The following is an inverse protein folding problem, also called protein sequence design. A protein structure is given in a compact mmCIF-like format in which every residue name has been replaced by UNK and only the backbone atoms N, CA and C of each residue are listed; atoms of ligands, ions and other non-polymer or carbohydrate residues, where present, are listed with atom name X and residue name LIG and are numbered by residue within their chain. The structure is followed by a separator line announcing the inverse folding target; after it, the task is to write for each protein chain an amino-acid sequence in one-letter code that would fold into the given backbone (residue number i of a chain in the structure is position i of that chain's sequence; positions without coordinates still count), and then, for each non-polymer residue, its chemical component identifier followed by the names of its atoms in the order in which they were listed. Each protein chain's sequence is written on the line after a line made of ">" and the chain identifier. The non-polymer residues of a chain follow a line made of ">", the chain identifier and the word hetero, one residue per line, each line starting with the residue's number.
data_IF_668036252897
#
_entry.id   IF_668036252897
#
_cell.length_a   1.000
_cell.length_b   1.000
_cell.length_c   1.000
_cell.angle_alpha   90.00
_cell.angle_beta   90.00
_cell.angle_gamma   90.00
#
_symmetry.space_group_name_H-M   'P 1'
#
loop_
_entity.id
_entity.type
_entity.pdbx_description
1 polymer ?
#
# COMPACT_ATOMS: atom_id res chain seq x y z
N UNK A 1 -73.26 24.92 -32.62
CA UNK A 1 -71.78 24.74 -32.81
C UNK A 1 -71.09 24.11 -31.34
N UNK A 2 -70.32 23.30 -31.48
CA UNK A 2 -70.08 22.23 -30.50
C UNK A 2 -68.67 22.41 -29.56
N UNK A 3 -68.70 22.54 -28.40
CA UNK A 3 -67.38 22.36 -27.60
C UNK A 3 -66.23 21.34 -28.03
N UNK A 4 -65.05 21.53 -27.66
CA UNK A 4 -64.28 20.95 -28.01
C UNK A 4 -64.05 20.36 -26.53
N UNK A 5 -63.71 19.40 -26.40
CA UNK A 5 -63.02 18.37 -25.17
C UNK A 5 -61.53 18.61 -25.04
N UNK A 6 -60.68 18.96 -24.52
CA UNK A 6 -59.28 18.27 -24.33
C UNK A 6 -58.92 17.60 -23.23
N UNK A 7 -58.37 16.50 -23.49
CA UNK A 7 -58.11 15.56 -22.77
C UNK A 7 -56.45 15.85 -22.16
N UNK A 8 -56.52 15.51 -20.70
CA UNK A 8 -55.05 15.74 -20.63
C UNK A 8 -54.91 14.20 -20.03
N UNK A 9 -53.55 13.68 -20.11
CA UNK A 9 -53.33 12.47 -19.79
C UNK A 9 -52.02 12.39 -18.80
N UNK A 10 -52.23 11.68 -18.09
CA UNK A 10 -51.14 11.45 -16.58
C UNK A 10 -49.78 11.47 -17.59
N UNK A 11 -48.87 11.58 -16.70
CA UNK A 11 -47.33 12.07 -16.57
C UNK A 11 -46.92 10.28 -16.12
N UNK A 12 -47.02 9.47 -16.51
CA UNK A 12 -46.49 8.00 -16.16
C UNK A 12 -44.84 7.99 -15.52
N UNK A 13 -44.77 7.67 -14.43
CA UNK A 13 -43.20 7.79 -13.17
C UNK A 13 -42.40 6.42 -13.41
N UNK A 14 -42.68 5.94 -15.08
CA UNK A 14 -42.17 5.06 -15.69
C UNK A 14 -40.46 5.66 -16.36
N UNK A 15 -40.41 6.95 -17.38
CA UNK A 15 -39.88 7.67 -17.89
C UNK A 15 -38.41 7.92 -17.39
N UNK A 16 -38.46 8.16 -16.07
CA UNK A 16 -37.34 8.42 -15.66
C UNK A 16 -35.89 7.68 -15.23
N UNK A 17 -36.91 6.07 -15.22
CA UNK A 17 -35.60 4.93 -15.10
C UNK A 17 -34.78 4.87 -16.33
N UNK A 18 -35.74 4.86 -17.24
CA UNK A 18 -35.39 4.35 -18.75
C UNK A 18 -34.56 4.79 -19.62
N UNK A 19 -34.01 6.82 -18.79
CA UNK A 19 -33.09 7.51 -19.19
C UNK A 19 -32.15 7.42 -18.55
N UNK A 20 -31.80 6.68 -17.02
CA UNK A 20 -30.25 6.61 -16.84
C UNK A 20 -29.80 5.19 -17.52
N UNK A 21 -30.19 4.60 -18.33
CA UNK A 21 -29.93 2.97 -18.93
C UNK A 21 -29.33 3.97 -20.15
N UNK A 22 -29.65 4.69 -20.75
CA UNK A 22 -28.93 5.48 -22.38
C UNK A 22 -27.62 5.83 -21.79
N UNK A 23 -26.97 6.73 -20.80
CA UNK A 23 -25.97 7.83 -20.65
C UNK A 23 -25.10 6.45 -20.14
N UNK A 24 -25.28 5.23 -20.09
CA UNK A 24 -23.94 4.32 -19.78
C UNK A 24 -22.89 3.62 -20.90
N UNK A 25 -23.65 3.70 -22.69
CA UNK A 25 -23.51 3.18 -23.33
C UNK A 25 -22.52 3.92 -24.41
N UNK A 26 -21.80 5.04 -23.88
CA UNK A 26 -21.02 5.88 -24.67
C UNK A 26 -19.45 5.68 -24.44
N UNK A 27 -18.89 4.94 -24.59
CA UNK A 27 -16.79 4.54 -25.14
C UNK A 27 -17.02 3.45 -26.08
N UNK A 28 -16.79 3.79 -26.82
CA UNK A 28 -15.97 2.93 -28.34
C UNK A 28 -15.84 2.38 -28.33
N UNK A 29 -15.94 1.21 -28.92
CA UNK A 29 -14.93 -0.11 -29.31
C UNK A 29 -13.59 -0.29 -29.66
N UNK A 30 -12.71 -0.84 -29.58
CA UNK A 30 -11.58 -1.52 -30.16
C UNK A 30 -11.60 -2.92 -30.47
N UNK A 31 -11.84 -3.17 -31.97
CA UNK A 31 -11.35 -3.70 -32.84
C UNK A 31 -10.50 -5.21 -32.07
N UNK A 32 -10.90 -6.19 -31.72
CA UNK A 32 -11.27 -7.39 -33.22
C UNK A 32 -10.02 -8.33 -33.43
N UNK A 33 -9.67 -9.21 -33.24
CA UNK A 33 -9.67 -10.48 -33.89
C UNK A 33 -9.73 -11.98 -32.89
N UNK A 34 -10.16 -13.05 -33.14
CA UNK A 34 -11.15 -13.36 -34.68
C UNK A 34 -11.16 -15.27 -33.67
N UNK A 35 -12.81 -15.48 -33.94
CA UNK A 35 -12.97 -16.79 -34.92
C UNK A 35 -12.95 -18.27 -34.28
N UNK A 36 -14.21 -18.63 -34.39
CA UNK A 36 -15.28 -19.53 -35.57
C UNK A 36 -16.23 -20.13 -34.83
N UNK A 37 -17.06 -20.56 -35.90
CA UNK A 37 -18.46 -20.81 -35.33
C UNK A 37 -18.97 -21.70 -35.16
N UNK A 38 -20.50 -22.49 -34.36
CA UNK A 38 -21.28 -23.73 -33.93
C UNK A 38 -21.69 -24.27 -35.09
N UNK A 39 -21.66 -25.06 -35.45
CA UNK A 39 -22.10 -26.01 -36.24
C UNK A 39 -23.12 -27.35 -35.80
N UNK A 40 -24.39 -26.84 -35.52
CA UNK A 40 -25.64 -27.84 -35.04
C UNK A 40 -25.91 -28.96 -36.48
N UNK A 41 -25.92 -30.49 -36.41
CA UNK A 41 -26.98 -31.57 -36.71
C UNK A 41 -27.16 -32.54 -36.20
N UNK A 42 -27.97 -33.25 -35.97
CA UNK A 42 -28.39 -34.36 -35.96
C UNK A 42 -27.76 -35.63 -34.72
N UNK A 43 -28.62 -36.39 -33.97
CA UNK A 43 -28.70 -36.93 -33.11
C UNK A 43 -27.88 -38.55 -33.20
N UNK A 44 -28.69 -39.82 -33.07
CA UNK A 44 -29.26 -40.23 -31.36
C UNK A 44 -28.58 -41.00 -30.36
N UNK A 45 -29.10 -41.22 -29.38
CA UNK A 45 -29.10 -42.41 -28.10
C UNK A 45 -27.34 -43.08 -28.02
N UNK A 46 -27.01 -43.32 -26.77
CA UNK A 46 -27.11 -42.85 -25.12
C UNK A 46 -26.16 -43.85 -24.13
N UNK A 47 -26.00 -44.03 -23.27
CA UNK A 47 -26.64 -43.79 -22.08
C UNK A 47 -25.74 -43.06 -20.97
N UNK A 48 -26.83 -43.32 -19.69
CA UNK A 48 -26.74 -42.21 -18.76
C UNK A 48 -24.92 -42.12 -17.77
N UNK A 49 -24.35 -41.26 -17.93
CA UNK A 49 -23.36 -41.12 -16.76
C UNK A 49 -23.53 -40.41 -15.28
N UNK A 50 -23.08 -41.12 -14.38
CA UNK A 50 -23.87 -40.21 -13.12
C UNK A 50 -23.74 -38.88 -12.61
N UNK A 51 -24.25 -38.83 -11.73
CA UNK A 51 -24.23 -37.11 -11.20
C UNK A 51 -22.82 -36.93 -10.42
N UNK A 52 -22.14 -35.67 -10.48
CA UNK A 52 -21.06 -35.66 -10.15
C UNK A 52 -20.53 -35.97 -8.79
N UNK A 53 -19.98 -36.43 -7.79
CA UNK A 53 -19.44 -37.10 -6.71
C UNK A 53 -19.24 -35.82 -5.94
N UNK A 54 -20.32 -35.65 -4.68
CA UNK A 54 -20.15 -34.74 -3.98
C UNK A 54 -19.16 -34.63 -3.01
N UNK A 55 -18.02 -33.71 -3.53
CA UNK A 55 -16.57 -33.72 -2.55
C UNK A 55 -17.05 -33.46 -0.72
N UNK A 56 -15.60 -34.62 -0.33
CA UNK A 56 -16.28 -34.35 0.88
C UNK A 56 -16.84 -33.29 2.17
N UNK A 57 -17.80 -33.26 2.83
CA UNK A 57 -18.33 -32.03 3.82
C UNK A 57 -17.15 -32.62 5.14
N UNK A 58 -16.20 -31.48 5.39
CA UNK A 58 -15.80 -31.51 6.52
C UNK A 58 -16.16 -31.85 7.55
N UNK A 59 -16.49 -32.49 8.30
CA UNK A 59 -17.39 -32.38 9.73
C UNK A 59 -16.13 -31.59 10.67
N UNK A 60 -16.26 -31.03 11.28
CA UNK A 60 -15.36 -30.13 12.26
C UNK A 60 -15.21 -30.49 13.67
N UNK A 61 -13.85 -31.55 13.82
CA UNK A 61 -14.10 -32.43 15.14
C UNK A 61 -12.56 -31.59 14.94
N UNK A 62 -12.56 -31.82 16.53
CA UNK A 62 -11.28 -31.21 17.12
C UNK A 62 -9.77 -32.64 17.35
N UNK A 63 -9.27 -32.47 16.40
CA UNK A 63 -8.18 -33.27 15.79
C UNK A 63 -7.16 -32.50 15.52
N UNK A 64 -6.36 -32.27 16.09
CA UNK A 64 -5.04 -31.33 15.81
C UNK A 64 -4.13 -31.64 14.17
N UNK A 65 -4.42 -33.20 13.60
CA UNK A 65 -4.49 -33.38 12.40
C UNK A 65 -5.85 -33.12 11.39
N UNK A 66 -6.04 -31.87 11.31
CA UNK A 66 -7.35 -31.48 10.41
C UNK A 66 -6.96 -31.35 9.07
N UNK A 67 -6.95 -33.26 8.48
CA UNK A 67 -6.77 -32.75 6.79
C UNK A 67 -7.25 -31.14 5.89
N UNK A 68 -8.06 -30.81 6.27
CA UNK A 68 -9.25 -29.27 6.21
C UNK A 68 -8.18 -28.28 5.71
N UNK A 69 -7.29 -28.22 6.77
CA UNK A 69 -5.80 -27.05 7.30
C UNK A 69 -4.90 -27.21 6.35
N UNK A 70 -4.58 -28.24 5.99
CA UNK A 70 -3.35 -28.40 5.27
C UNK A 70 -3.83 -28.31 3.64
N UNK A 71 -4.76 -29.07 3.59
CA UNK A 71 -5.75 -28.64 2.05
C UNK A 71 -5.99 -27.47 1.87
N UNK A 72 -6.33 -26.53 2.85
CA UNK A 72 -6.33 -25.04 2.56
C UNK A 72 -4.99 -24.41 2.51
N UNK A 73 -4.60 -24.70 3.13
CA UNK A 73 -3.11 -24.30 3.08
C UNK A 73 -2.19 -24.82 1.91
N UNK A 74 -2.64 -25.73 1.33
CA UNK A 74 -1.99 -26.07 0.15
C UNK A 74 -2.34 -25.31 -1.12
N UNK A 75 -3.80 -25.45 -1.62
CA UNK A 75 -4.94 -24.48 -2.01
C UNK A 75 -4.30 -22.67 -1.99
N UNK A 76 -3.31 -22.23 -0.78
CA UNK A 76 -3.03 -20.98 -0.62
C UNK A 76 -2.09 -21.02 -1.32
N UNK A 77 -1.06 -22.00 -1.41
CA UNK A 77 0.06 -21.90 -2.06
C UNK A 77 0.22 -21.97 -3.59
N UNK A 78 -1.11 -22.88 -3.73
CA UNK A 78 -1.20 -23.15 -5.18
C UNK A 78 -1.74 -21.86 -6.15
N UNK A 79 -2.36 -21.16 -4.83
CA UNK A 79 -3.16 -19.70 -5.29
C UNK A 79 -1.91 -18.61 -5.45
N UNK A 80 -0.86 -18.89 -4.48
CA UNK A 80 0.53 -17.81 -4.53
C UNK A 80 0.96 -18.31 -5.56
N UNK A 81 1.09 -19.01 -6.12
CA UNK A 81 2.15 -19.52 -7.25
C UNK A 81 1.65 -19.52 -8.30
N UNK A 82 0.57 -19.76 -8.43
CA UNK A 82 -0.15 -19.65 -10.13
C UNK A 82 -1.28 -18.57 -9.96
N UNK A 83 -1.40 -17.72 -9.26
CA UNK A 83 -2.37 -16.74 -9.17
C UNK A 83 -2.35 -16.23 -7.82
N UNK A 84 -1.15 -15.49 -7.76
CA UNK A 84 -0.79 -14.83 -6.63
C UNK A 84 -1.88 -13.12 -6.28
N UNK A 85 -2.12 -12.94 -8.00
CA UNK A 85 -2.78 -11.74 -8.19
C UNK A 85 -4.58 -11.55 -7.00
N UNK A 86 -4.96 -12.89 -6.89
CA UNK A 86 -6.26 -13.13 -6.02
C UNK A 86 -5.88 -13.20 -4.72
N UNK A 87 -4.68 -12.93 -4.11
CA UNK A 87 -4.56 -13.02 -2.69
C UNK A 87 -4.93 -11.91 -1.89
N UNK A 88 -5.09 -12.04 -0.73
CA UNK A 88 -5.51 -10.83 0.01
C UNK A 88 -4.36 -9.60 0.43
N UNK A 89 -4.18 -8.34 -0.11
CA UNK A 89 -3.59 -7.45 0.44
C UNK A 89 -2.12 -7.49 1.12
N UNK A 90 -3.21 -7.96 2.06
CA UNK A 90 -1.64 -8.03 3.53
C UNK A 90 -0.84 -9.22 3.13
N UNK A 91 -1.54 -10.70 2.82
CA UNK A 91 -1.14 -11.83 2.07
C UNK A 91 0.28 -11.61 1.53
N UNK A 92 -0.08 -10.70 -0.06
CA UNK A 92 1.07 -10.89 -0.69
C UNK A 92 2.27 -9.81 -0.47
N UNK A 93 1.88 -8.48 0.74
CA UNK A 93 2.77 -7.96 1.04
C UNK A 93 3.41 -8.86 2.18
N UNK A 94 2.95 -9.99 3.37
CA UNK A 94 3.67 -10.55 3.95
C UNK A 94 4.45 -11.23 3.41
N UNK A 95 4.10 -11.89 2.40
CA UNK A 95 5.13 -12.97 1.52
C UNK A 95 6.42 -12.10 1.29
N UNK A 96 6.11 -10.94 0.71
CA UNK A 96 7.17 -9.79 0.43
C UNK A 96 8.38 -9.69 1.21
N UNK A 97 7.71 -9.77 2.59
CA UNK A 97 8.64 -9.26 3.28
C UNK A 97 9.36 -10.57 4.24
N UNK A 98 8.81 -11.81 3.77
CA UNK A 98 9.57 -12.70 4.05
C UNK A 98 10.95 -12.78 4.25
N UNK A 99 11.67 -12.70 2.44
CA UNK A 99 13.04 -12.87 2.57
C UNK A 99 13.55 -11.68 3.25
N UNK A 100 13.50 -10.07 3.21
CA UNK A 100 13.84 -9.23 3.76
C UNK A 100 13.68 -9.70 6.22
N UNK A 101 12.82 -10.33 5.99
CA UNK A 101 12.84 -10.10 7.49
C UNK A 101 13.84 -11.29 8.16
N UNK A 102 13.55 -12.51 7.24
CA UNK A 102 14.86 -13.92 7.15
C UNK A 102 15.92 -13.07 7.42
N UNK A 103 16.34 -12.04 6.10
CA UNK A 103 17.63 -12.16 6.40
C UNK A 103 18.39 -11.37 7.28
N UNK A 104 17.48 -10.24 7.50
CA UNK A 104 17.70 -9.55 9.31
C UNK A 104 17.72 -10.42 10.42
N UNK A 105 17.23 -11.61 10.55
CA UNK A 105 16.88 -12.52 11.53
C UNK A 105 18.45 -13.46 11.57
N UNK A 106 18.54 -13.41 10.36
CA UNK A 106 20.08 -14.26 10.36
C UNK A 106 21.05 -13.21 10.37
N UNK A 107 21.43 -12.04 9.92
CA UNK A 107 22.03 -11.42 10.05
C UNK A 107 22.74 -10.45 11.45
N UNK A 108 21.16 -10.15 12.27
CA UNK A 108 21.76 -9.25 13.35
C UNK A 108 21.35 -10.52 14.60
N UNK A 109 20.48 -11.56 14.05
CA UNK A 109 20.07 -12.10 15.22
C UNK A 109 19.26 -11.86 16.69
N UNK A 110 19.64 -11.66 18.06
CA UNK A 110 18.77 -11.47 19.05
C UNK A 110 18.02 -9.85 18.58
N UNK A 111 18.66 -8.95 18.65
CA UNK A 111 18.06 -7.66 18.10
C UNK A 111 17.33 -8.17 16.74
N UNK A 112 17.38 -8.49 16.68
CA UNK A 112 16.19 -8.71 15.08
C UNK A 112 14.97 -9.35 15.51
N UNK A 113 14.93 -10.53 16.68
CA UNK A 113 14.28 -10.88 17.16
C UNK A 113 13.22 -10.56 17.99
N UNK A 114 13.79 -9.83 19.16
CA UNK A 114 13.39 -8.48 19.83
C UNK A 114 12.46 -7.56 18.82
N UNK A 115 13.06 -6.98 18.25
CA UNK A 115 12.69 -6.17 17.01
C UNK A 115 11.19 -6.77 16.54
N UNK A 116 11.39 -7.70 15.84
CA UNK A 116 10.30 -8.62 15.22
C UNK A 116 9.07 -8.78 16.31
N UNK A 117 9.34 -9.34 17.48
CA UNK A 117 8.91 -10.03 18.77
C UNK A 117 7.56 -8.35 18.78
N UNK A 118 8.53 -7.51 19.43
CA UNK A 118 7.64 -6.20 19.28
C UNK A 118 6.79 -5.90 18.48
N UNK A 119 7.49 -5.43 17.42
CA UNK A 119 6.56 -5.71 16.11
C UNK A 119 5.46 -6.38 16.08
N UNK A 120 5.08 -7.53 16.24
CA UNK A 120 4.29 -8.70 15.75
C UNK A 120 3.35 -8.47 17.13
N UNK A 121 3.73 -8.06 18.47
CA UNK A 121 3.01 -7.95 19.98
C UNK A 121 2.42 -6.71 19.79
N UNK A 122 2.59 -5.99 19.17
CA UNK A 122 1.55 -4.30 19.05
C UNK A 122 0.93 -5.25 17.52
N UNK A 123 1.43 -5.87 16.39
CA UNK A 123 0.62 -5.83 15.43
C UNK A 123 -0.96 -6.49 15.55
N UNK A 124 -0.27 -7.40 16.24
CA UNK A 124 -1.61 -8.75 16.27
C UNK A 124 -2.29 -8.11 17.55
N UNK A 125 -1.85 -7.41 18.80
CA UNK A 125 -2.94 -6.75 20.00
C UNK A 125 -3.73 -5.39 18.99
N UNK A 126 -3.12 -4.96 18.36
CA UNK A 126 -4.02 -4.03 17.46
C UNK A 126 -5.06 -4.59 16.59
N UNK A 127 -4.74 -5.48 16.23
CA UNK A 127 -5.43 -6.52 14.80
C UNK A 127 -6.64 -6.76 16.15
N UNK A 128 -6.46 -7.52 17.12
CA UNK A 128 -7.78 -8.04 18.07
C UNK A 128 -8.18 -6.95 18.90
N UNK A 129 -7.61 -5.97 18.89
CA UNK A 129 -8.68 -4.63 19.28
C UNK A 129 -9.22 -3.98 18.15
N UNK A 130 -9.00 -3.92 17.05
CA UNK A 130 -9.90 -3.73 16.14
C UNK A 130 -11.11 -4.17 15.67
N UNK A 131 -10.50 -5.66 15.91
CA UNK A 131 -11.72 -6.39 15.80
C UNK A 131 -12.88 -6.85 16.55
N UNK A 132 -11.92 -7.02 18.07
CA UNK A 132 -13.55 -6.48 19.24
C UNK A 132 -14.04 -5.18 19.43
N UNK A 133 -13.47 -4.01 19.01
CA UNK A 133 -13.83 -2.91 19.27
C UNK A 133 -15.25 -2.34 17.88
N UNK A 134 -15.00 -3.01 16.51
CA UNK A 134 -15.22 -2.63 15.59
C UNK A 134 -15.51 -3.70 14.54
N UNK A 135 -15.68 -4.65 15.07
CA UNK A 135 -15.86 -6.37 14.01
C UNK A 135 -17.44 -5.61 12.84
N UNK A 136 -18.15 -4.52 13.05
CA UNK A 136 -19.18 -4.26 11.80
C UNK A 136 -18.84 -3.03 11.71
N UNK A 137 -18.15 -1.82 12.08
CA UNK A 137 -18.12 -0.80 11.77
C UNK A 137 -16.76 -0.11 10.83
N UNK A 138 -15.52 -1.06 10.52
CA UNK A 138 -14.75 -0.05 10.10
C UNK A 138 -14.57 -1.25 8.39
N UNK A 139 -14.18 0.06 7.47
CA UNK A 139 -14.38 -0.54 6.17
C UNK A 139 -12.83 -1.09 6.09
N UNK A 140 -12.82 -2.42 5.57
CA UNK A 140 -11.64 -3.12 5.66
C UNK A 140 -10.22 -2.25 5.63
N UNK A 141 -9.04 -2.02 6.39
CA UNK A 141 -7.66 -1.32 6.35
C UNK A 141 -6.86 -1.66 5.16
N UNK A 142 -6.41 -0.88 4.55
CA UNK A 142 -5.84 -1.01 3.46
C UNK A 142 -4.30 -1.82 3.54
N UNK A 143 -4.21 -1.47 4.70
CA UNK A 143 -2.25 -2.26 5.42
C UNK A 143 -3.43 -2.61 7.39
N UNK A 144 -2.91 -3.89 7.20
CA UNK A 144 -3.69 -4.10 8.53
C UNK A 144 -2.43 -3.51 9.68
N UNK A 145 -2.77 -3.41 10.41
CA UNK A 145 -2.18 -2.63 12.01
C UNK A 145 -0.76 -3.93 11.87
N UNK A 146 -0.85 -4.86 12.15
CA UNK A 146 0.46 -5.84 11.88
C UNK A 146 1.66 -5.12 10.89
N UNK A 147 1.12 -5.12 9.79
CA UNK A 147 1.69 -4.92 8.56
C UNK A 147 2.39 -3.19 8.58
N UNK A 148 1.62 -2.83 9.47
CA UNK A 148 2.35 -1.07 9.44
C UNK A 148 3.54 -1.26 10.29
N UNK A 149 3.63 -2.45 11.60
CA UNK A 149 4.62 -2.09 12.12
C UNK A 149 5.38 -2.74 11.95
N UNK A 150 5.57 -3.84 11.12
CA UNK A 150 6.35 -4.32 10.32
C UNK A 150 7.34 -3.53 9.96
N UNK A 151 6.52 -2.76 8.85
CA UNK A 151 7.30 -1.66 8.14
C UNK A 151 7.81 -1.09 8.89
N UNK A 152 7.46 0.00 10.04
CA UNK A 152 7.97 1.00 11.17
C UNK A 152 8.96 0.56 11.50
N UNK A 153 9.29 -1.12 11.58
CA UNK A 153 10.49 -1.60 12.56
C UNK A 153 11.24 -1.90 11.42
N UNK A 154 11.29 -2.20 10.36
CA UNK A 154 11.96 -2.47 9.25
C UNK A 154 13.35 -1.53 8.77
N UNK A 155 12.55 -0.59 9.31
CA UNK A 155 13.63 0.63 9.10
C UNK A 155 14.88 0.85 10.10
N UNK A 156 14.26 0.50 11.37
CA UNK A 156 15.23 0.85 12.74
C UNK A 156 16.14 -0.22 12.51
N UNK A 157 17.60 0.72 13.23
CA UNK A 157 18.82 0.01 13.23
C UNK A 157 18.90 -0.80 14.32
N UNK A 158 19.46 -2.09 14.44
CA UNK A 158 19.61 -2.74 15.39
C UNK A 158 19.88 -2.49 16.73
N UNK A 159 21.17 -1.41 16.63
CA UNK A 159 21.59 -0.68 18.04
C UNK A 159 20.24 0.35 18.67
N UNK A 160 19.52 0.21 18.25
CA UNK A 160 18.54 1.12 18.85
C UNK A 160 18.09 0.76 19.57
N UNK A 161 17.45 1.67 21.11
CA UNK A 161 17.07 0.93 22.44
C UNK A 161 15.44 0.30 21.65
N UNK A 162 15.39 -0.66 22.24
CA UNK A 162 13.83 -1.26 22.39
C UNK A 162 12.77 -0.74 22.23
N UNK A 163 13.02 0.51 23.61
CA UNK A 163 12.03 1.44 23.63
C UNK A 163 11.33 2.53 22.82
N UNK A 164 12.82 2.89 21.41
CA UNK A 164 12.74 3.17 19.89
C UNK A 164 11.92 2.35 19.24
N UNK A 165 11.74 1.11 19.23
CA UNK A 165 11.13 0.02 18.25
C UNK A 165 9.45 -0.01 18.91
N UNK A 166 9.18 0.10 20.19
CA UNK A 166 8.19 -0.31 20.89
C UNK A 166 7.67 1.31 20.37
N UNK A 167 8.19 2.01 20.49
CA UNK A 167 7.20 3.51 20.45
C UNK A 167 7.11 3.56 19.05
N UNK A 168 7.73 3.33 18.10
CA UNK A 168 7.38 3.09 16.09
C UNK A 168 6.37 2.26 16.06
N UNK A 169 6.59 0.95 16.88
CA UNK A 169 5.37 -0.05 16.45
C UNK A 169 4.24 0.01 17.57
N UNK A 170 4.10 0.63 18.36
CA UNK A 170 2.86 1.09 18.97
C UNK A 170 2.28 2.36 18.34
N UNK A 171 3.12 3.40 17.55
CA UNK A 171 2.67 4.57 17.16
C UNK A 171 2.26 4.74 15.57
N UNK A 172 2.85 3.48 15.17
CA UNK A 172 2.03 2.90 13.38
C UNK A 172 1.28 2.15 13.66
N UNK A 173 0.20 1.01 14.87
CA UNK A 173 -0.64 0.95 15.11
C UNK A 173 -1.49 1.77 15.02
N UNK A 174 -1.46 2.86 16.29
CA UNK A 174 -2.36 3.57 16.87
C UNK A 174 -2.55 4.30 15.11
N UNK A 175 -1.59 4.78 14.61
CA UNK A 175 -1.87 5.82 13.59
C UNK A 175 -2.73 4.83 12.33
N UNK A 176 -2.70 3.49 12.22
CA UNK A 176 -2.99 2.69 11.07
C UNK A 176 -4.74 2.77 11.51
N UNK A 177 -4.86 2.52 13.08
CA UNK A 177 -6.38 2.26 13.40
C UNK A 177 -7.16 3.56 13.27
N UNK A 178 -6.83 4.60 13.99
CA UNK A 178 -7.14 6.28 13.48
C UNK A 178 -7.55 6.00 11.73
N UNK A 179 -6.50 5.96 11.22
CA UNK A 179 -6.65 6.07 9.92
C UNK A 179 -7.35 5.61 8.94
N UNK A 180 -7.23 4.29 9.45
CA UNK A 180 -8.67 3.52 8.76
C UNK A 180 -10.12 3.66 9.65
N UNK A 181 -10.62 4.24 10.76
CA UNK A 181 -11.58 4.56 11.26
C UNK A 181 -12.02 6.09 10.61
N UNK A 182 -11.14 6.95 10.76
CA UNK A 182 -11.63 8.33 10.43
C UNK A 182 -11.17 8.87 8.81
N UNK A 183 -10.18 8.52 9.00
CA UNK A 183 -9.83 9.28 7.01
C UNK A 183 -9.06 8.02 6.64
N UNK A 184 -9.67 6.82 5.47
CA UNK A 184 -9.44 5.77 5.09
C UNK A 184 -9.69 6.49 3.58
N UNK A 185 -9.36 7.45 3.47
CA UNK A 185 -8.82 8.39 1.79
C UNK A 185 -7.64 8.21 1.82
N UNK A 186 -6.61 8.23 3.07
CA UNK A 186 -5.50 8.39 2.95
C UNK A 186 -4.96 7.49 2.54
N UNK A 187 -3.65 7.38 1.55
CA UNK A 187 -2.72 6.46 0.74
C UNK A 187 -1.58 6.33 1.49
N UNK A 188 -1.29 6.21 2.10
CA UNK A 188 0.36 6.18 3.19
C UNK A 188 0.62 4.89 3.90
N UNK A 189 1.73 4.72 3.94
CA UNK A 189 2.28 3.40 4.59
C UNK A 189 2.61 4.22 5.88
N UNK A 190 1.65 4.22 6.89
CA UNK A 190 1.40 4.39 7.95
C UNK A 190 3.00 3.97 8.97
N UNK A 191 3.55 3.20 8.52
CA UNK A 191 4.78 2.48 9.63
C UNK A 191 5.97 3.01 9.47
N UNK A 192 5.84 3.86 7.75
CA UNK A 192 6.81 4.56 7.84
C UNK A 192 7.24 6.20 8.52
N UNK A 193 5.56 6.81 8.42
CA UNK A 193 5.15 7.45 9.08
C UNK A 193 5.38 7.50 10.33
N UNK A 194 5.24 6.87 11.10
CA UNK A 194 5.46 6.60 12.44
C UNK A 194 7.32 6.38 12.65
N UNK A 195 7.41 5.86 12.04
CA UNK A 195 9.13 5.61 11.69
C UNK A 195 9.70 7.39 11.68
N UNK A 196 9.28 8.21 10.79
CA UNK A 196 9.93 9.12 10.27
C UNK A 196 9.37 10.30 11.83
N UNK A 197 8.23 10.25 12.29
CA UNK A 197 8.02 10.72 12.90
C UNK A 197 8.74 10.71 14.41
N UNK A 198 9.27 9.17 15.23
CA UNK A 198 9.54 9.10 16.24
C UNK A 198 11.64 9.55 15.94
N UNK A 199 11.99 9.22 14.58
CA UNK A 199 12.72 9.63 14.35
C UNK A 199 13.19 11.44 14.50
N UNK A 200 12.17 11.77 13.87
CA UNK A 200 12.52 13.34 14.35
C UNK A 200 12.53 13.71 16.18
N UNK A 201 11.26 12.98 16.67
CA UNK A 201 11.51 13.30 18.28
C UNK A 201 12.63 13.12 18.84
N UNK A 202 13.49 11.82 18.53
CA UNK A 202 14.38 11.56 19.41
C UNK A 202 15.73 12.01 18.36
N UNK A 203 15.78 12.60 17.65
CA UNK A 203 17.15 13.40 17.12
C UNK A 203 17.85 12.24 16.67
N UNK A 204 17.31 11.11 15.97
CA UNK A 204 17.67 10.20 14.65
C UNK A 204 18.20 8.78 15.34
N UNK A 205 17.55 8.25 17.33
CA UNK A 205 17.71 7.33 17.53
C UNK A 205 17.11 6.26 16.64
N UNK A 206 16.72 6.12 15.74
CA UNK A 206 16.32 5.04 14.86
C UNK A 206 17.77 4.49 14.30
N UNK A 207 18.77 5.68 13.90
CA UNK A 207 20.14 5.43 13.12
C UNK A 207 21.02 5.13 13.68
N UNK A 208 20.82 3.92 14.59
CA UNK A 208 21.63 3.15 15.75
C UNK A 208 21.75 2.10 14.92
N UNK A 209 23.10 1.56 14.35
CA UNK A 209 23.16 0.18 13.72
C UNK A 209 24.29 0.16 14.18
N UNK A 210 24.23 -1.60 14.00
CA UNK A 210 25.50 -2.34 14.28
C UNK A 210 26.57 -2.82 13.33
N UNK A 211 27.96 -3.45 12.95
CA UNK A 211 28.25 -4.44 12.12
C UNK A 211 27.89 -5.52 12.37
N UNK A 212 27.45 -6.19 11.56
CA UNK A 212 26.67 -7.66 12.37
C UNK A 212 27.86 -8.77 12.15
N UNK A 213 29.29 -8.80 11.94
CA UNK A 213 29.98 -9.71 12.21
C UNK A 213 30.73 -8.75 13.93
N UNK A 214 31.04 -8.37 13.73
CA UNK A 214 31.63 -7.52 15.32
C UNK A 214 30.89 -7.17 15.93
N UNK A 215 29.35 -7.19 16.14
CA UNK A 215 28.49 -6.44 17.50
C UNK A 215 28.66 -5.09 17.31
N UNK A 216 29.41 -4.62 17.18
CA UNK A 216 30.03 -2.94 17.66
C UNK A 216 29.23 -1.88 16.67
N UNK A 217 28.69 -0.67 17.52
CA UNK A 217 28.51 0.55 16.53
C UNK A 217 28.86 0.90 15.64
N UNK A 218 28.46 1.02 14.68
CA UNK A 218 29.15 1.30 13.43
C UNK A 218 28.00 2.11 12.33
N UNK A 219 28.44 3.42 12.18
CA UNK A 219 28.04 4.39 11.19
C UNK A 219 27.82 3.47 9.84
N UNK A 220 26.28 4.41 9.40
CA UNK A 220 25.94 4.43 7.75
C UNK A 220 26.93 4.20 7.17
N UNK A 221 27.37 3.48 6.14
CA UNK A 221 28.35 3.88 4.80
C UNK A 221 28.24 5.36 3.72
N UNK A 222 26.80 5.03 3.53
CA UNK A 222 26.79 6.28 3.01
C UNK A 222 27.37 7.41 3.62
N UNK A 223 26.94 7.34 4.70
CA UNK A 223 27.28 8.83 5.61
C UNK A 223 28.98 8.65 5.74
N UNK A 224 29.25 7.26 5.78
CA UNK A 224 31.32 7.15 5.71
C UNK A 224 31.74 7.95 5.14
N UNK A 225 30.93 7.36 3.43
CA UNK A 225 31.61 8.23 2.80
C UNK A 225 31.31 9.00 2.18
N UNK A 226 30.29 10.29 2.55
CA UNK A 226 30.38 11.79 2.51
C UNK A 226 30.99 12.42 3.29
N UNK A 227 31.47 11.49 4.70
CA UNK A 227 32.21 12.15 5.73
C UNK A 227 33.83 12.40 5.63
N UNK A 228 34.32 11.03 5.01
CA UNK A 228 35.44 10.71 4.37
C UNK A 228 36.27 10.60 3.10
N UNK A 229 35.06 10.55 2.46
CA UNK A 229 35.62 10.44 0.59
C UNK A 229 34.36 11.40 -0.61
N UNK A 230 34.35 12.68 -0.04
CA UNK A 230 34.11 13.57 -1.12
C UNK A 230 34.47 13.30 -2.31
N UNK A 231 33.87 14.12 -3.58
CA UNK A 231 34.42 14.12 -4.65
C UNK A 231 35.74 13.85 -5.32
N UNK A 232 36.82 14.11 -4.33
CA UNK A 232 38.35 13.71 -5.02
C UNK A 232 39.17 12.61 -4.37
N UNK A 233 38.15 11.68 -3.30
CA UNK A 233 38.78 10.60 -2.64
C UNK A 233 38.69 9.54 -3.52
N UNK A 234 39.31 8.32 -3.35
CA UNK A 234 40.07 7.49 -4.10
C UNK A 234 38.83 6.27 -4.22
N UNK A 235 38.71 5.58 -5.50
CA UNK A 235 37.84 4.69 -5.55
C UNK A 235 38.05 3.59 -4.60
N UNK A 236 36.81 3.69 -3.82
CA UNK A 236 36.77 2.37 -2.76
C UNK A 236 36.30 1.26 -3.48
N UNK A 237 36.48 0.01 -3.80
CA UNK A 237 36.20 -0.85 -3.99
C UNK A 237 34.37 -1.35 -3.45
N UNK A 238 33.58 -1.09 -4.13
CA UNK A 238 32.01 -1.14 -3.38
C UNK A 238 31.69 -2.82 -2.75
N UNK A 239 32.55 -3.21 -3.32
CA UNK A 239 32.16 -4.70 -2.99
C UNK A 239 33.07 -4.88 -1.55
N UNK A 240 33.76 -4.40 -1.25
CA UNK A 240 34.50 -4.51 0.06
C UNK A 240 33.22 -3.36 1.30
N UNK A 241 32.96 -2.32 0.85
CA UNK A 241 31.87 -1.63 1.20
C UNK A 241 30.39 -2.58 1.57
N UNK A 242 29.77 -2.94 1.10
CA UNK A 242 28.64 -3.77 0.59
C UNK A 242 28.07 -5.24 0.67
N UNK A 243 29.16 -5.83 0.36
CA UNK A 243 29.25 -7.46 0.50
C UNK A 243 29.79 -7.97 1.72
N UNK A 244 28.86 -8.26 2.43
CA UNK A 244 29.79 -9.05 3.74
C UNK A 244 29.22 -8.45 5.32
N UNK A 245 29.43 -6.54 5.22
CA UNK A 245 29.71 -6.20 6.84
C UNK A 245 28.77 -4.76 6.38
N UNK A 246 27.98 -4.65 6.51
CA UNK A 246 27.13 -3.32 6.05
C UNK A 246 25.97 -2.75 7.23
N UNK A 247 26.03 -2.03 8.17
CA UNK A 247 25.50 -0.93 9.15
C UNK A 247 23.85 -0.99 8.32
N UNK A 248 22.73 -1.50 8.77
CA UNK A 248 21.59 -1.12 8.54
C UNK A 248 20.34 -1.36 8.92
N UNK A 249 19.28 -0.70 8.19
CA UNK A 249 18.25 -1.09 9.02
C UNK A 249 17.43 -2.76 9.53
N UNK A 250 17.33 -3.13 10.42
CA UNK A 250 17.22 -4.62 10.68
C UNK A 250 16.33 -5.09 9.57
N UNK A 251 15.57 -4.88 8.98
CA UNK A 251 14.89 -5.91 7.83
C UNK A 251 15.12 -5.58 6.97
N UNK A 252 16.11 -4.13 6.18
CA UNK A 252 16.23 -3.84 5.11
C UNK A 252 17.30 -3.75 4.43
N UNK A 253 18.28 -4.30 5.19
CA UNK A 253 19.69 -4.09 4.93
C UNK A 253 19.94 -4.87 3.64
N UNK A 254 19.95 -6.24 3.38
CA UNK A 254 20.11 -6.75 2.26
C UNK A 254 19.10 -6.23 1.23
N UNK A 255 20.36 -5.94 0.23
CA UNK A 255 19.49 -5.65 -1.37
C UNK A 255 19.04 -7.13 -1.90
N UNK A 256 19.77 -8.60 -1.77
CA UNK A 256 19.19 -9.54 -2.33
C UNK A 256 18.35 -10.27 -1.94
N UNK A 257 17.53 -9.90 -0.62
CA UNK A 257 16.46 -10.20 0.30
C UNK A 257 15.06 -9.21 -0.26
N UNK A 258 15.01 -7.86 -0.84
CA UNK A 258 14.86 -6.50 -1.14
C UNK A 258 14.47 -7.50 -2.78
N UNK A 259 15.26 -7.58 -3.16
CA UNK A 259 15.19 -7.50 -4.95
C UNK A 259 13.81 -8.28 -5.51
N UNK A 260 14.31 -9.49 -4.12
CA UNK A 260 13.45 -10.90 -3.82
C UNK A 260 12.21 -10.58 -3.64
N UNK A 261 11.57 -9.79 -2.56
CA UNK A 261 10.78 -8.88 -2.40
C UNK A 261 9.60 -8.10 -3.25
N UNK A 262 10.57 -7.31 -4.10
CA UNK A 262 10.32 -6.76 -5.37
C UNK A 262 10.14 -7.55 -6.83
N UNK A 263 10.94 -8.30 -6.90
CA UNK A 263 10.16 -9.58 -7.67
C UNK A 263 8.72 -9.64 -7.36
N UNK A 264 8.68 -10.29 -6.18
CA UNK A 264 7.48 -11.02 -6.20
C UNK A 264 6.51 -9.57 -5.96
N UNK A 265 6.20 -8.52 -5.50
CA UNK A 265 5.78 -7.88 -5.95
C UNK A 265 4.98 -7.34 -7.48
N UNK A 266 6.18 -7.78 -7.96
CA UNK A 266 6.03 -7.12 -9.53
C UNK A 266 5.32 -8.31 -10.55
N UNK A 267 5.51 -9.52 -9.64
CA UNK A 267 4.63 -10.89 -10.23
C UNK A 267 3.69 -10.95 -9.77
N UNK A 268 3.50 -10.55 -8.19
CA UNK A 268 1.96 -10.39 -7.63
C UNK A 268 1.26 -9.20 -8.19
N UNK A 269 1.52 -8.32 -9.63
CA UNK A 269 1.00 -7.22 -10.24
C UNK A 269 0.73 -6.16 -9.13
N UNK A 270 1.51 -5.75 -7.91
CA UNK A 270 1.11 -4.85 -6.99
C UNK A 270 2.20 -3.83 -6.72
N UNK A 271 3.57 -4.28 -7.81
CA UNK A 271 4.39 -3.10 -7.90
C UNK A 271 4.13 -1.93 -9.23
N UNK A 272 4.22 -1.00 -9.26
CA UNK A 272 4.59 0.25 -9.93
C UNK A 272 5.57 0.17 -10.98
N UNK A 273 6.03 -0.85 -11.91
CA UNK A 273 7.36 -0.21 -12.80
C UNK A 273 7.38 0.99 -13.42
N UNK A 274 6.55 1.91 -13.61
CA UNK A 274 6.33 3.12 -14.29
C UNK A 274 7.09 4.01 -12.94
N UNK A 275 6.88 3.47 -11.40
CA UNK A 275 7.13 4.57 -10.44
C UNK A 275 8.65 4.51 -10.33
N UNK A 276 8.96 2.79 -10.27
CA UNK A 276 10.13 2.44 -10.05
C UNK A 276 11.23 2.64 -11.13
N UNK A 277 11.23 2.92 -12.34
CA UNK A 277 11.68 3.40 -13.53
C UNK A 277 12.08 4.94 -13.20
N UNK A 278 10.68 5.67 -12.96
CA UNK A 278 11.21 7.05 -13.08
C UNK A 278 11.99 7.34 -11.63
N UNK A 279 11.67 6.94 -10.31
CA UNK A 279 12.63 6.80 -9.34
C UNK A 279 13.95 6.28 -9.48
N UNK A 280 14.50 5.52 -10.45
CA UNK A 280 16.02 5.27 -11.07
C UNK A 280 15.98 6.42 -11.94
N UNK A 281 15.35 6.91 -12.93
CA UNK A 281 15.68 8.15 -13.72
C UNK A 281 16.23 9.68 -13.03
N UNK A 282 15.73 10.11 -11.78
CA UNK A 282 15.41 10.80 -10.88
C UNK A 282 16.36 10.83 -9.97
N UNK A 283 16.76 9.19 -9.85
CA UNK A 283 18.40 8.98 -8.87
C UNK A 283 19.44 9.31 -9.45
N UNK A 284 19.50 8.99 -11.18
CA UNK A 284 20.55 9.13 -11.87
C UNK A 284 20.94 10.98 -12.31
N UNK A 285 19.98 11.69 -11.60
CA UNK A 285 20.11 12.85 -11.78
C UNK A 285 21.32 13.59 -11.01
N UNK A 286 21.10 13.66 -9.13
CA UNK A 286 21.79 13.84 -8.52
C UNK A 286 23.32 13.17 -8.74
N UNK A 287 23.21 11.47 -9.09
CA UNK A 287 24.26 10.98 -9.64
C UNK A 287 25.27 11.65 -10.50
N UNK A 288 24.64 11.81 -11.15
CA UNK A 288 25.56 12.41 -12.93
C UNK A 288 25.96 13.91 -12.35
N UNK A 289 25.51 14.94 -11.61
CA UNK A 289 25.63 16.24 -11.16
C UNK A 289 26.57 15.76 -9.82
N UNK A 290 26.84 15.15 -9.42
CA UNK A 290 27.93 15.09 -8.34
C UNK A 290 28.61 13.99 -8.36
N UNK A 291 29.12 13.56 -9.50
CA UNK A 291 30.15 12.62 -10.04
C UNK A 291 30.28 11.88 -9.10
N UNK A 292 29.66 10.66 -8.63
CA UNK A 292 29.17 9.75 -7.89
C UNK A 292 29.05 8.46 -8.77
N UNK A 293 29.63 7.74 -7.76
CA UNK A 293 29.26 6.26 -8.75
C UNK A 293 28.10 5.62 -8.92
N UNK A 294 27.57 5.50 -9.45
CA UNK A 294 26.02 4.91 -9.64
C UNK A 294 26.01 3.45 -8.70
N UNK A 295 26.90 2.52 -8.87
CA UNK A 295 26.79 1.60 -8.42
C UNK A 295 26.76 1.82 -6.78
N UNK A 296 28.17 2.43 -6.67
CA UNK A 296 27.89 2.74 -5.20
C UNK A 296 27.03 3.37 -4.40
N UNK A 297 25.98 4.40 -5.29
CA UNK A 297 24.78 4.94 -4.16
C UNK A 297 23.49 4.24 -4.73
N UNK A 298 23.40 3.29 -5.65
CA UNK A 298 21.92 2.54 -5.93
C UNK A 298 22.49 1.43 -5.57
N UNK A 299 23.67 0.38 -4.39
CA UNK A 299 23.52 -0.92 -4.18
C UNK A 299 23.36 -0.63 -2.76
N UNK A 300 22.34 0.01 -1.95
CA UNK A 300 21.63 0.28 -1.04
C UNK A 300 20.30 -0.63 -0.86
N UNK A 301 20.42 -1.51 -0.04
CA UNK A 301 18.99 -2.05 0.07
C UNK A 301 18.18 -1.66 1.01
N UNK A 302 18.33 -0.33 1.98
CA UNK A 302 16.92 -0.09 2.63
C UNK A 302 16.62 0.99 1.40
N UNK A 303 17.51 1.81 0.67
CA UNK A 303 16.65 2.52 -0.49
C UNK A 303 15.51 2.01 -1.51
N UNK A 304 16.16 0.87 -1.65
CA UNK A 304 14.96 -0.41 -2.63
C UNK A 304 13.97 -0.72 -1.94
N UNK A 305 14.31 -0.50 -0.37
CA UNK A 305 13.12 -1.46 0.41
C UNK A 305 12.38 -0.09 0.27
N UNK A 306 12.41 1.14 0.57
CA UNK A 306 11.38 2.08 0.37
C UNK A 306 11.15 2.57 -1.23
N UNK A 307 12.18 2.72 -2.14
CA UNK A 307 11.31 2.82 -3.13
C UNK A 307 10.54 1.75 -3.89
N UNK A 308 10.80 0.63 -3.41
CA UNK A 308 10.39 -0.89 -3.95
C UNK A 308 9.15 -1.21 -3.60
N UNK A 309 9.06 -1.46 -2.02
CA UNK A 309 8.16 -1.91 -1.18
C UNK A 309 7.13 -1.11 -1.10
N UNK A 310 7.38 0.56 -0.68
CA UNK A 310 6.52 1.87 -0.60
C UNK A 310 5.88 2.74 -1.36
N UNK A 311 7.25 3.20 -2.48
CA UNK A 311 6.71 4.40 -3.05
C UNK A 311 6.88 3.74 -4.35
N UNK A 312 6.63 2.47 -5.07
CA UNK A 312 6.31 1.86 -6.00
C UNK A 312 5.21 0.80 -5.89
N UNK A 313 4.74 0.91 -4.72
CA UNK A 313 3.60 -0.04 -4.06
C UNK A 313 2.29 1.06 -4.80
N UNK A 314 1.33 -0.48 -5.61
CA UNK A 314 0.04 1.14 -6.58
C UNK A 314 -0.99 1.16 -5.56
N UNK A 315 -1.21 0.31 -4.11
CA UNK A 315 -1.89 0.53 -3.60
C UNK A 315 -1.91 2.35 -2.65
N UNK A 316 -0.41 2.66 -2.72
CA UNK A 316 -0.05 3.81 -2.14
C UNK A 316 -0.44 4.98 -3.18
N UNK A 317 -0.40 4.54 -4.44
CA UNK A 317 -0.03 5.47 -5.10
C UNK A 317 -1.48 6.38 -5.84
N UNK A 318 -1.29 7.36 -5.95
CA UNK A 318 -2.41 8.09 -6.62
C UNK A 318 -3.37 7.65 -7.90
N UNK A 319 -4.79 7.83 -8.14
CA UNK A 319 -5.11 7.46 -9.05
C UNK A 319 -4.79 8.12 -10.29
N UNK A 320 -4.37 8.83 -10.56
CA UNK A 320 -3.78 9.77 -11.81
C UNK A 320 -2.61 8.90 -12.22
N UNK A 321 -2.87 8.43 -13.50
CA UNK A 321 -1.47 7.61 -13.85
C UNK A 321 -0.58 8.77 -14.02
N UNK A 322 -0.57 10.19 -14.69
CA UNK A 322 0.58 11.19 -15.36
C UNK A 322 1.01 11.76 -13.81
N UNK A 323 0.76 11.34 -12.77
CA UNK A 323 1.53 11.87 -11.37
C UNK A 323 2.05 11.35 -10.95
N UNK A 324 1.92 9.47 -11.25
CA UNK A 324 2.96 8.20 -11.30
C UNK A 324 4.35 8.64 -10.86
N UNK A 325 4.73 8.98 -12.77
CA UNK A 325 6.15 9.10 -12.88
C UNK A 325 6.96 10.42 -12.44
N UNK A 326 5.99 11.43 -12.02
CA UNK A 326 6.26 12.62 -11.06
C UNK A 326 7.00 12.60 -9.98
N UNK A 327 5.98 11.24 -9.22
CA UNK A 327 6.46 10.91 -7.97
C UNK A 327 7.21 10.65 -7.75
N UNK A 328 7.61 9.52 -9.22
CA UNK A 328 8.93 8.82 -8.82
C UNK A 328 10.49 9.40 -9.06
N UNK A 329 10.02 10.29 -10.10
CA UNK A 329 11.27 11.17 -10.37
C UNK A 329 11.75 11.98 -9.25
N UNK A 330 10.50 12.33 -8.66
CA UNK A 330 11.19 13.54 -7.18
C UNK A 330 11.52 12.69 -6.38
N UNK A 331 10.78 12.11 -5.84
CA UNK A 331 11.79 10.95 -5.22
C UNK A 331 12.96 10.03 -5.18
N UNK A 332 13.18 10.06 -6.41
CA UNK A 332 14.82 9.34 -7.08
C UNK A 332 15.47 10.83 -6.89
N UNK A 333 15.35 12.21 -6.89
CA UNK A 333 16.19 13.20 -7.20
C UNK A 333 16.38 13.69 -5.77
N UNK A 334 15.35 13.61 -4.95
CA UNK A 334 14.72 13.90 -3.47
C UNK A 334 16.36 12.93 -2.86
N UNK A 335 15.83 11.84 -2.47
CA UNK A 335 16.24 11.15 -1.69
C UNK A 335 18.02 10.68 -2.15
N UNK A 336 18.37 11.05 -3.35
CA UNK A 336 20.15 10.90 -3.17
C UNK A 336 20.32 12.22 -3.41
N UNK A 337 19.67 13.40 -3.38
CA UNK A 337 20.02 14.43 -3.55
C UNK A 337 20.24 15.21 -2.21
N UNK A 338 19.42 14.20 -1.33
CA UNK A 338 19.74 15.00 0.14
C UNK A 338 20.93 14.12 0.89
N UNK A 339 21.36 13.24 -0.24
CA UNK A 339 22.99 12.55 0.53
C UNK A 339 24.07 13.39 0.43
N UNK A 340 23.84 14.38 -0.44
CA UNK A 340 24.64 15.07 -0.42
C UNK A 340 24.81 16.45 0.54
N UNK A 341 23.67 16.71 1.30
CA UNK A 341 23.52 17.15 2.69
C UNK A 341 23.67 16.52 4.07
N UNK A 342 24.67 15.05 3.63
CA UNK A 342 25.03 14.37 4.56
C UNK A 342 23.97 13.45 5.59
N UNK A 343 22.51 13.41 5.20
CA UNK A 343 21.47 12.40 5.11
C UNK A 343 21.79 11.35 4.72
N UNK A 344 22.41 10.26 4.99
CA UNK A 344 22.79 8.97 4.33
C UNK A 344 21.77 8.19 3.81
N UNK A 345 21.48 6.76 4.55
CA UNK A 345 20.43 6.17 3.73
C UNK A 345 18.89 6.50 4.05
N UNK A 346 19.03 7.21 5.28
CA UNK A 346 17.76 7.80 5.49
C UNK A 346 17.34 8.58 4.89
N UNK A 347 17.94 9.50 3.99
CA UNK A 347 17.37 10.57 2.97
C UNK A 347 16.46 10.40 2.17
N UNK A 348 16.58 8.73 1.85
CA UNK A 348 15.48 7.94 1.58
C UNK A 348 14.29 7.51 2.00
N UNK A 349 14.31 7.18 3.44
CA UNK A 349 12.88 7.09 4.13
C UNK A 349 12.30 8.52 3.99
N UNK A 350 13.18 9.52 5.32
CA UNK A 350 12.14 10.59 4.79
C UNK A 350 11.65 11.54 3.44
N UNK A 351 12.32 10.91 2.85
CA UNK A 351 11.46 11.79 0.96
C UNK A 351 10.33 11.02 0.93
N UNK A 352 11.00 9.60 1.09
CA UNK A 352 9.00 8.60 0.68
C UNK A 352 8.17 9.55 1.43
N UNK A 353 8.56 9.35 2.89
CA UNK A 353 7.88 9.56 4.22
C UNK A 353 7.19 10.61 4.07
N UNK A 354 7.76 11.83 3.42
CA UNK A 354 7.67 13.45 2.75
C UNK A 354 6.82 13.45 1.64
N UNK A 355 6.83 12.62 0.49
CA UNK A 355 5.86 12.21 -0.27
C UNK A 355 4.44 12.29 0.30
N UNK A 356 4.29 10.66 0.97
CA UNK A 356 3.05 10.15 1.63
C UNK A 356 2.30 10.72 2.54
N UNK A 357 3.09 11.94 3.32
CA UNK A 357 2.70 12.83 3.99
C UNK A 357 2.12 13.88 3.13
N UNK A 358 2.73 14.88 2.11
CA UNK A 358 2.14 15.30 1.49
C UNK A 358 0.92 14.98 0.35
N UNK A 359 0.57 13.63 -0.05
CA UNK A 359 0.15 13.05 -0.77
C UNK A 359 -1.38 12.83 0.62
N UNK A 360 -1.05 12.31 1.46
CA UNK A 360 -2.06 12.05 2.52
C UNK A 360 -2.68 13.65 3.18
N UNK A 361 -2.24 15.11 3.35
CA UNK A 361 -2.63 16.13 3.66
C UNK A 361 -3.25 16.29 2.27
N UNK A 362 -3.06 16.41 0.77
CA UNK A 362 -3.69 16.50 -0.16
C UNK A 362 -5.24 15.85 -0.32
N UNK A 363 -5.19 14.20 -0.21
CA UNK A 363 -6.21 13.66 0.26
C UNK A 363 -7.26 13.93 1.17
N UNK A 364 -6.80 14.73 2.48
CA UNK A 364 -7.72 14.64 3.95
C UNK A 364 -7.95 16.21 3.22
N UNK A 365 -7.76 17.20 2.39
CA UNK A 365 -8.07 18.39 1.81
C UNK A 365 -9.60 17.85 0.53
N UNK A 366 -8.69 17.38 -0.20
CA UNK A 366 -9.99 17.02 -0.94
C UNK A 366 -11.27 16.64 -0.59
N UNK A 367 -10.80 15.11 0.34
CA UNK A 367 -12.11 14.53 0.99
C UNK A 367 -12.84 15.81 1.80
N UNK A 368 -12.47 16.70 2.58
CA UNK A 368 -12.76 17.70 3.80
C UNK A 368 -13.72 18.83 2.58
N UNK A 369 -13.36 18.59 1.58
CA UNK A 369 -13.64 19.75 0.20
C UNK A 369 -15.32 19.03 -0.29
N UNK A 370 -14.73 17.86 -0.17
CA UNK A 370 -16.23 17.14 -1.12
C UNK A 370 -17.28 16.89 0.04
N UNK A 371 -16.70 16.05 2.12
CA UNK A 371 -18.04 15.96 2.37
C UNK A 371 -18.94 17.62 2.61
N UNK A 372 -18.28 18.65 2.55
CA UNK A 372 -18.89 20.01 2.75
C UNK A 372 -19.71 20.22 1.06
N UNK A 373 -19.05 19.97 0.17
CA UNK A 373 -20.40 20.23 -1.12
C UNK A 373 -20.93 19.46 -0.78
N UNK A 374 -21.28 18.06 -0.43
CA UNK A 374 -22.00 17.36 -0.17
C UNK A 374 -23.45 17.91 1.16
N UNK A 375 -22.80 18.61 1.89
CA UNK A 375 -23.27 18.87 2.77
C UNK A 375 -23.92 20.21 2.36
N UNK A 376 -23.77 21.04 1.61
CA UNK A 376 -24.08 22.05 0.95
C UNK A 376 -25.54 21.93 -0.26
N UNK A 377 -25.63 21.07 -0.80
CA UNK A 377 -26.31 20.53 -1.67
C UNK A 377 -27.38 19.45 -1.29
N UNK A 378 -27.05 19.12 0.01
CA UNK A 378 -28.07 18.42 1.01
C UNK A 378 -29.16 20.00 1.49
N UNK A 379 -28.05 20.70 2.23
CA UNK A 379 -29.07 22.01 2.88
C UNK A 379 -29.96 22.93 1.54
N UNK A 380 -29.60 22.84 0.10
CA UNK A 380 -30.04 23.45 -0.89
C UNK A 380 -31.36 23.06 -1.14
N UNK A 381 -30.85 21.13 -1.74
CA UNK A 381 -32.16 20.40 -1.80
C UNK A 381 -33.86 20.72 -0.63
N UNK A 382 -32.85 20.79 0.91
CA UNK A 382 -34.06 20.51 1.95
C UNK A 382 -34.53 22.08 2.08
N UNK A 383 -34.07 23.30 1.84
CA UNK A 383 -34.98 24.53 1.49
C UNK A 383 -35.18 24.77 -0.15
N UNK A 384 -35.38 24.00 -0.70
CA UNK A 384 -36.09 23.86 -2.19
C UNK A 384 -37.50 23.21 -1.53
N UNK A 385 -37.15 22.13 -0.62
CA UNK A 385 -38.29 21.17 -0.28
C UNK A 385 -38.91 22.11 1.13
N UNK A 386 -38.73 22.68 1.72
CA UNK A 386 -39.51 23.97 2.43
C UNK A 386 -40.33 24.56 1.33
N UNK A 387 -39.51 25.41 0.59
CA UNK A 387 -40.34 26.24 -0.19
C UNK A 387 -41.34 25.45 -0.68
N UNK A 388 -41.19 24.42 -1.59
CA UNK A 388 -42.50 23.93 -2.36
C UNK A 388 -43.20 23.26 -1.10
N UNK A 389 -42.88 23.10 -0.15
CA UNK A 389 -44.27 22.50 0.97
C UNK A 389 -45.09 23.83 1.46
N UNK A 390 -44.55 25.09 1.20
CA UNK A 390 -45.14 26.83 1.58
C UNK A 390 -46.02 27.17 0.43
N UNK A 391 -45.87 26.60 -0.72
CA UNK A 391 -46.55 27.25 -1.71
C UNK A 391 -47.33 26.02 -1.22
N UNK A 392 -47.75 24.94 -1.61
CA UNK A 392 -48.80 23.73 -1.43
C UNK A 392 -49.50 24.08 -0.39
N UNK A 393 -49.12 24.53 0.77
CA UNK A 393 -50.09 24.89 2.34
C UNK A 393 -50.37 26.04 2.13
N UNK A 394 -50.02 27.29 1.34
CA UNK A 394 -50.79 28.30 1.00
C UNK A 394 -52.12 28.16 -0.28
N UNK A 395 -51.77 27.15 -0.81
CA UNK A 395 -53.18 26.91 -1.97
C UNK A 395 -54.10 26.17 -1.07
N UNK A 396 -53.46 25.09 -0.27
CA UNK A 396 -54.59 24.51 0.33
C UNK A 396 -55.43 25.55 1.49
N UNK A 397 -54.90 26.59 2.11
CA UNK A 397 -55.66 27.21 2.85
C UNK A 397 -56.51 28.65 2.29
N UNK A 398 -56.40 29.14 1.11
CA UNK A 398 -57.16 29.22 -0.09
C UNK A 398 -58.22 28.65 -0.48
N UNK A 399 -58.49 27.19 -0.52
CA UNK A 399 -58.94 26.42 -1.22
C UNK A 399 -60.37 25.88 -0.13
N UNK A 400 -59.86 25.99 1.11
CA UNK A 400 -61.22 26.04 2.43
C UNK A 400 -61.53 27.33 2.57
#
# INVERSE_FOLDING_TARGET
>A
MAPALTMKTPINATSVAARRRLESDTSLPIITQTGWPPHSTGGPAAPAEAPPARGPRCVSGLDPYNPCVLARAGAWLDRAAFNPASLPDDLIVGIALIAPVAAGLIIFKLPAVEMLGAALAFGIGGQVIVHLLWRRQIARPQASPLIASVFGVALVGPAAPIAVTLAISALAVILEVVRARYVPAIRAQVGLLAYAVVALVTRGDPFSYVNPVTGHPFADPIGIWFHYFGPQAAPIDPVRLYVGNVPGPVFATSLLAIAIAIAWLAYARRLSLVVLAAFLLGAMVPIYLFHWDPVFQLDSGPTWFVAGLLLADRRLLPGSWAVRPVIGLMGGVLALGLRARGYGIEAAFFTVAGIQAATAVAAVIMWGVALTRERWQRNRRLKQREAQLRVVKGDISRAS
#
